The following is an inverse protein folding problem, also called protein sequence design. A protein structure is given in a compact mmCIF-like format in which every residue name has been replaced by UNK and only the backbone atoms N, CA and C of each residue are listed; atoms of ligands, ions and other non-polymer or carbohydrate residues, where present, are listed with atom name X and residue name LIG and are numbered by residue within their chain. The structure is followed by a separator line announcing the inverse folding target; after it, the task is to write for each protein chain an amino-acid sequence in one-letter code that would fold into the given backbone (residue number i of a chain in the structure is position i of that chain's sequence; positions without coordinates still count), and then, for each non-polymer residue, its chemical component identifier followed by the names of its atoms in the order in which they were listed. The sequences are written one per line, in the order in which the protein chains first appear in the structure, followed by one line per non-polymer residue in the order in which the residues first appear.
data_IF_903185154690
#
_entry.id   IF_903185154690
#
_cell.length_a   1.000
_cell.length_b   1.000
_cell.length_c   1.000
_cell.angle_alpha   90.00
_cell.angle_beta   90.00
_cell.angle_gamma   90.00
#
_symmetry.space_group_name_H-M   'P 1'
#
loop_
_entity.id
_entity.type
_entity.pdbx_description
1 polymer ?
#
# COMPACT_ATOMS: atom_id res chain seq x y z
N UNK A 1 6.49 11.41 -5.40
CA UNK A 1 4.96 11.22 -3.67
C UNK A 1 5.95 10.08 -2.54
N UNK A 2 6.26 9.08 -2.95
CA UNK A 2 6.77 8.37 -2.21
C UNK A 2 7.79 8.91 -1.39
N UNK A 3 8.83 9.45 -1.81
CA UNK A 3 10.35 9.64 -0.86
C UNK A 3 9.75 10.71 -0.12
N UNK A 4 9.08 11.94 -0.37
CA UNK A 4 8.46 12.83 0.59
C UNK A 4 7.41 12.04 1.49
N UNK A 5 6.63 11.26 1.27
CA UNK A 5 6.04 10.88 2.56
C UNK A 5 6.61 9.91 3.70
N UNK A 6 8.16 9.41 3.06
CA UNK A 6 9.17 8.88 3.75
C UNK A 6 9.69 10.05 4.65
N UNK A 7 10.33 11.24 4.26
CA UNK A 7 10.52 12.55 5.19
C UNK A 7 9.35 12.94 5.64
N UNK A 8 8.05 12.90 5.31
CA UNK A 8 7.38 13.10 6.11
C UNK A 8 7.34 12.31 7.56
N UNK A 9 7.34 10.84 7.71
CA UNK A 9 7.30 9.64 8.29
C UNK A 9 8.26 10.07 9.37
N UNK A 10 9.61 9.68 8.85
CA UNK A 10 10.51 10.21 9.74
C UNK A 10 11.29 11.15 10.47
N UNK A 11 10.50 12.36 9.99
CA UNK A 11 10.77 13.35 10.60
C UNK A 11 9.48 14.17 11.53
N UNK A 12 8.33 13.48 11.54
CA UNK A 12 7.28 13.90 12.32
C UNK A 12 6.61 15.59 11.79
N UNK A 13 6.90 14.90 10.37
CA UNK A 13 6.60 17.07 9.56
C UNK A 13 5.46 16.81 9.01
N UNK A 14 4.31 17.55 9.38
CA UNK A 14 3.10 17.77 8.40
C UNK A 14 2.04 16.52 8.50
N UNK A 15 1.30 16.39 7.93
CA UNK A 15 0.02 15.02 7.86
C UNK A 15 0.74 14.14 6.48
N UNK A 16 1.05 13.06 7.31
CA UNK A 16 1.57 12.22 6.24
C UNK A 16 0.61 11.53 6.08
N UNK A 17 0.48 10.41 4.76
CA UNK A 17 -0.73 9.79 3.83
C UNK A 17 -1.15 8.34 4.61
N UNK A 18 -0.57 8.21 5.99
CA UNK A 18 -1.43 7.45 6.61
C UNK A 18 -2.55 7.16 7.05
N UNK A 19 -3.30 5.67 6.60
CA UNK A 19 -5.01 5.71 6.52
C UNK A 19 -5.49 6.31 5.00
N UNK A 20 -4.26 6.90 4.07
CA UNK A 20 -5.40 7.40 2.96
C UNK A 20 -4.61 6.76 1.80
N UNK A 21 -5.41 6.73 0.42
CA UNK A 21 -5.22 6.64 -0.39
C UNK A 21 -5.01 7.82 -1.57
N UNK A 22 -3.90 8.04 -2.53
CA UNK A 22 -3.80 9.16 -3.52
C UNK A 22 -3.68 8.56 -4.77
N UNK A 23 -4.86 8.81 -5.42
CA UNK A 23 -5.15 9.17 -6.92
C UNK A 23 -4.72 9.81 -7.72
N UNK A 24 -3.94 9.95 -8.93
CA UNK A 24 -3.09 10.57 -9.67
C UNK A 24 -4.19 10.68 -11.23
N UNK A 25 -4.62 11.41 -11.69
CA UNK A 25 -5.15 11.57 -12.88
C UNK A 25 -4.19 12.45 -13.53
N UNK A 26 -3.78 11.97 -14.51
CA UNK A 26 -2.43 12.99 -15.34
C UNK A 26 -3.13 13.64 -16.71
N UNK A 27 -4.07 12.65 -17.06
CA UNK A 27 -4.62 13.30 -18.38
C UNK A 27 -5.26 14.81 -17.79
N UNK A 28 -6.27 14.73 -16.97
CA UNK A 28 -6.98 16.27 -16.04
C UNK A 28 -5.91 16.82 -15.19
N UNK A 29 -4.54 16.42 -14.48
CA UNK A 29 -3.91 16.46 -13.57
C UNK A 29 -4.35 16.86 -12.22
N UNK A 30 -5.48 16.01 -12.32
CA UNK A 30 -6.35 15.63 -10.62
C UNK A 30 -5.77 15.01 -9.56
N UNK A 31 -5.78 15.63 -8.63
CA UNK A 31 -5.74 14.73 -7.38
C UNK A 31 -6.52 14.31 -6.72
N UNK A 32 -6.78 13.18 -6.12
CA UNK A 32 -7.88 12.60 -5.35
C UNK A 32 -7.36 11.87 -4.06
N UNK A 33 -7.90 12.28 -2.64
CA UNK A 33 -7.68 11.80 -1.39
C UNK A 33 -8.95 10.93 -1.20
N UNK A 34 -8.42 9.32 -0.85
CA UNK A 34 -9.84 8.59 -0.40
C UNK A 34 -9.16 8.30 1.56
N UNK A 35 -10.20 8.45 1.93
CA UNK A 35 -10.04 8.08 3.32
C UNK A 35 -10.06 5.89 3.83
N UNK A 36 -9.40 5.43 3.69
CA UNK A 36 -8.80 4.05 3.94
C UNK A 36 -9.37 3.78 5.00
N UNK A 37 -10.45 3.04 4.78
CA UNK A 37 -10.82 2.22 6.23
C UNK A 37 -10.55 0.99 6.22
N UNK A 38 -9.83 0.65 7.71
CA UNK A 38 -9.20 -0.76 8.30
C UNK A 38 -10.91 -1.67 7.80
N UNK A 39 -10.88 -2.62 7.25
CA UNK A 39 -11.43 -3.79 7.36
C UNK A 39 -11.67 -4.65 8.78
N UNK A 40 -12.71 -4.65 9.27
CA UNK A 40 -13.06 -5.26 10.34
C UNK A 40 -12.34 -6.74 10.26
N UNK A 41 -12.90 -7.17 9.06
CA UNK A 41 -12.66 -8.54 8.91
C UNK A 41 -11.29 -9.19 8.70
N UNK A 42 -10.11 -8.30 8.32
CA UNK A 42 -8.87 -8.11 8.25
C UNK A 42 -8.38 -9.26 8.69
N UNK A 43 -7.98 -10.05 8.52
CA UNK A 43 -6.80 -11.22 9.53
C UNK A 43 -4.98 -10.94 9.45
N UNK A 44 -4.87 -9.90 8.23
CA UNK A 44 -3.78 -9.80 7.98
C UNK A 44 -3.23 -8.12 8.94
N UNK A 45 -3.12 -8.09 10.04
CA UNK A 45 -2.51 -7.37 11.09
C UNK A 45 -1.33 -7.46 12.03
N UNK A 46 -1.37 -6.64 12.60
CA UNK A 46 0.16 -6.75 14.00
C UNK A 46 -0.17 -7.66 14.83
N UNK A 47 -1.90 -7.78 15.38
CA UNK A 47 -2.35 -8.37 16.49
C UNK A 47 -1.75 -9.76 15.73
N UNK A 48 -2.75 -10.13 14.92
CA UNK A 48 -2.21 -11.56 14.33
C UNK A 48 -0.32 -11.29 13.64
N UNK A 49 0.34 -11.31 13.47
CA UNK A 49 1.49 -11.52 13.26
C UNK A 49 2.52 -12.73 13.46
N UNK A 50 2.28 -13.38 14.58
CA UNK A 50 2.67 -14.68 14.86
C UNK A 50 2.03 -15.99 13.92
N UNK A 51 1.11 -15.22 13.36
CA UNK A 51 -0.04 -16.33 12.47
C UNK A 51 0.55 -16.05 10.73
N UNK A 52 1.49 -15.03 10.49
CA UNK A 52 1.77 -14.88 9.46
C UNK A 52 2.89 -15.80 8.46
N UNK A 53 2.93 -15.98 7.33
CA UNK A 53 3.97 -17.01 7.19
C UNK A 53 4.35 -16.31 5.50
N UNK A 54 5.45 -16.12 5.63
CA UNK A 54 6.12 -16.41 4.35
C UNK A 54 6.30 -16.88 3.80
N UNK A 55 5.76 -16.54 2.69
CA UNK A 55 6.08 -17.56 1.22
C UNK A 55 6.71 -16.62 -0.06
N UNK A 56 6.69 -17.52 -0.95
CA UNK A 56 7.07 -16.59 -2.29
C UNK A 56 5.82 -16.35 -3.47
N UNK A 57 6.34 -15.11 -3.88
CA UNK A 57 5.66 -15.00 -4.20
C UNK A 57 5.07 -15.24 -5.81
N UNK A 58 4.40 -16.62 -6.07
CA UNK A 58 4.07 -16.83 -7.65
C UNK A 58 3.09 -15.63 -8.20
N UNK A 59 3.04 -15.50 -9.61
CA UNK A 59 2.55 -15.66 -10.48
C UNK A 59 2.38 -13.82 -10.13
N UNK A 60 3.03 -12.64 -9.37
CA UNK A 60 2.06 -11.72 -8.94
C UNK A 60 2.94 -10.80 -9.61
N UNK A 61 2.43 -10.45 -11.32
CA UNK A 61 2.75 -9.57 -12.03
C UNK A 61 3.17 -9.71 -13.20
N UNK A 62 3.51 -11.26 -13.58
CA UNK A 62 4.13 -11.90 -15.10
C UNK A 62 2.86 -12.76 -15.40
N UNK A 63 2.53 -12.86 -16.45
CA UNK A 63 2.30 -13.86 -17.10
C UNK A 63 3.06 -15.06 -17.13
N UNK A 64 2.42 -16.11 -16.90
CA UNK A 64 3.03 -17.81 -17.24
C UNK A 64 3.01 -18.38 -18.10
N UNK A 65 3.92 -19.02 -18.87
CA UNK A 65 3.94 -19.98 -19.69
C UNK A 65 4.49 -21.22 -19.16
N UNK A 66 3.89 -22.21 -19.02
CA UNK A 66 4.58 -23.55 -18.84
C UNK A 66 4.95 -24.54 -20.41
N UNK A 67 5.93 -24.03 -20.28
CA UNK A 67 7.15 -24.45 -21.33
C UNK A 67 8.31 -24.93 -20.62
N UNK A 68 8.31 -25.99 -19.53
CA UNK A 68 9.39 -27.12 -19.28
C UNK A 68 9.44 -27.16 -17.53
#
# INVERSE_FOLDING_TARGET
IQALETIKVILGLGDALIGRILSVDTTEMEFRVFNLRRDPANQVTWENRDRIQVRDLDGLCAPWLDDH
#
